data_IF_421133537066
#
_entry.id   IF_421133537066
#
_cell.length_a   1.000
_cell.length_b   1.000
_cell.length_c   1.000
_cell.angle_alpha   90.00
_cell.angle_beta   90.00
_cell.angle_gamma   90.00
#
_symmetry.space_group_name_H-M   'P 1'
#
loop_
_entity.id
_entity.type
_entity.pdbx_description
1 polymer ?
#
# COMPACT_ATOMS: atom_id res chain seq x y z
N UNK A 1 0.69 11.24 25.41
CA UNK A 1 0.11 9.95 25.64
C UNK A 1 -0.42 9.35 23.99
N UNK A 2 -0.08 8.22 23.43
CA UNK A 2 1.42 7.69 23.68
C UNK A 2 1.66 6.73 22.46
N UNK A 3 2.60 7.07 21.13
CA UNK A 3 3.65 6.25 21.03
C UNK A 3 3.49 4.74 20.20
N UNK A 4 2.01 5.32 19.60
CA UNK A 4 1.80 4.41 18.14
C UNK A 4 1.33 5.43 16.96
N UNK A 5 2.27 6.61 16.21
CA UNK A 5 1.80 6.93 15.41
C UNK A 5 2.77 6.36 14.11
N UNK A 6 2.65 5.44 13.52
CA UNK A 6 3.11 4.71 12.39
C UNK A 6 2.93 5.85 11.77
N UNK A 7 4.65 6.08 11.22
CA UNK A 7 4.78 7.48 10.40
C UNK A 7 4.64 7.49 9.00
N UNK A 8 3.96 6.52 8.86
CA UNK A 8 3.20 6.81 7.08
C UNK A 8 1.35 6.72 6.98
N UNK A 9 1.01 7.91 7.42
CA UNK A 9 -0.30 7.72 7.40
C UNK A 9 -1.05 7.50 5.99
N UNK A 10 -2.25 6.59 5.78
CA UNK A 10 -1.99 6.04 4.45
C UNK A 10 -2.51 7.44 3.54
N UNK A 11 -2.85 8.67 4.07
CA UNK A 11 -3.21 9.57 3.08
C UNK A 11 -1.78 10.09 2.67
N UNK A 12 -0.54 9.86 3.46
CA UNK A 12 0.81 9.92 2.53
C UNK A 12 0.93 8.94 1.13
N UNK A 13 0.81 8.13 1.64
CA UNK A 13 0.38 6.79 0.73
C UNK A 13 -0.06 6.90 -0.97
N UNK A 14 -0.90 7.45 -0.40
CA UNK A 14 -1.84 8.17 -1.24
C UNK A 14 -1.31 8.85 -2.70
N UNK A 15 -0.39 9.77 -2.13
CA UNK A 15 0.67 10.33 -3.14
C UNK A 15 1.95 10.12 -3.62
N UNK A 16 2.40 8.60 -3.59
CA UNK A 16 2.90 7.48 -4.09
C UNK A 16 2.49 6.40 -4.53
N UNK A 17 1.41 6.61 -5.08
CA UNK A 17 0.30 5.76 -5.79
C UNK A 17 1.50 5.57 -7.07
N UNK A 18 1.50 4.26 -7.26
CA UNK A 18 2.67 3.59 -8.59
C UNK A 18 4.70 4.05 -8.11
N UNK A 19 4.46 4.11 -6.88
CA UNK A 19 5.37 3.96 -5.83
C UNK A 19 6.15 2.49 -5.08
N UNK A 20 6.85 2.09 -5.18
CA UNK A 20 8.18 0.92 -4.51
C UNK A 20 7.70 1.52 -3.00
N UNK A 21 6.55 0.64 -2.37
CA UNK A 21 6.53 0.31 -0.78
C UNK A 21 7.15 -0.77 0.05
N UNK A 22 7.67 -0.96 0.79
CA UNK A 22 8.06 -1.83 2.32
C UNK A 22 6.88 -2.27 3.05
N UNK A 23 6.19 -3.12 3.39
CA UNK A 23 5.41 -2.86 3.98
C UNK A 23 5.53 -4.36 4.91
N UNK A 24 5.44 -4.29 6.44
CA UNK A 24 5.55 -5.28 7.18
C UNK A 24 4.57 -5.08 8.62
N UNK A 25 3.54 -6.36 8.02
CA UNK A 25 2.21 -6.75 9.15
C UNK A 25 2.58 -7.17 10.27
N UNK A 26 1.52 -7.14 11.27
CA UNK A 26 1.39 -7.69 12.38
C UNK A 26 0.93 -9.13 12.74
N UNK A 27 0.01 -9.30 11.89
CA UNK A 27 -0.68 -10.32 11.76
C UNK A 27 -0.48 -11.00 10.17
N UNK A 28 -0.13 -12.18 10.42
CA UNK A 28 -0.12 -13.12 8.68
C UNK A 28 -1.22 -12.56 7.80
N UNK A 29 -1.11 -11.67 6.47
CA UNK A 29 -1.96 -11.81 5.53
C UNK A 29 -1.19 -12.73 4.36
N UNK A 30 -2.31 -14.06 3.87
CA UNK A 30 -2.03 -14.91 3.29
C UNK A 30 -0.78 -15.51 3.30
N UNK A 31 -0.66 -15.59 4.75
CA UNK A 31 0.61 -16.36 4.64
C UNK A 31 1.89 -16.01 5.13
N UNK A 32 1.95 -14.55 4.16
CA UNK A 32 2.70 -13.46 4.41
C UNK A 32 2.70 -12.31 5.48
N UNK A 33 3.65 -11.80 5.83
CA UNK A 33 4.26 -11.02 7.10
C UNK A 33 4.61 -9.54 6.57
N UNK A 34 5.19 -10.06 5.26
CA UNK A 34 6.29 -9.20 4.35
C UNK A 34 5.69 -8.73 3.33
N UNK A 35 5.54 -7.54 2.77
CA UNK A 35 5.07 -7.26 1.54
C UNK A 35 5.71 -5.64 0.59
N UNK A 36 6.04 -6.60 -0.16
CA UNK A 36 6.97 -4.95 -1.32
C UNK A 36 6.80 -5.09 -2.46
N UNK A 37 6.32 -3.74 -3.11
CA UNK A 37 5.56 -3.75 -4.69
C UNK A 37 5.17 -2.06 -4.19
N UNK A 38 5.05 -1.90 -5.78
CA UNK A 38 4.26 -0.85 -6.16
C UNK A 38 2.84 -0.60 -5.55
N UNK A 39 2.27 0.75 -5.25
CA UNK A 39 1.10 1.15 -4.57
C UNK A 39 0.32 1.31 -5.61
N UNK A 40 -0.69 0.66 -5.61
CA UNK A 40 -1.81 0.80 -6.61
C UNK A 40 -2.97 1.30 -6.03
N UNK A 41 -3.12 1.72 -5.37
CA UNK A 41 -4.18 2.39 -4.30
C UNK A 41 -4.03 2.22 -2.85
N UNK A 42 -5.00 3.61 -2.58
CA UNK A 42 -5.23 4.08 -1.25
C UNK A 42 -6.71 3.72 -1.05
N UNK A 43 -6.89 3.25 -0.13
CA UNK A 43 -9.07 2.79 0.20
C UNK A 43 -8.97 3.50 1.65
N UNK A 44 -9.48 4.97 1.97
CA UNK A 44 -9.21 5.30 3.58
C UNK A 44 -8.04 5.22 4.36
N UNK A 45 -8.23 4.23 5.71
CA UNK A 45 -7.24 3.45 6.12
C UNK A 45 -6.56 2.34 5.78
N UNK A 46 -6.81 1.49 4.37
CA UNK A 46 -6.21 0.75 3.76
C UNK A 46 -5.11 1.58 2.20
N UNK A 47 -3.98 0.56 2.49
CA UNK A 47 -3.83 0.60 1.55
C UNK A 47 -3.18 -0.75 0.42
N UNK A 48 -3.52 -0.57 -1.21
CA UNK A 48 -3.57 -1.38 -1.88
C UNK A 48 -2.18 -1.44 -2.61
N UNK A 49 -1.38 -2.47 -2.73
CA UNK A 49 0.36 -2.92 -2.90
C UNK A 49 0.09 -4.12 -3.95
N UNK A 50 0.95 -4.00 -5.52
CA UNK A 50 0.83 -5.17 -6.01
C UNK A 50 2.19 -6.38 -5.61
N UNK A 51 2.08 -7.27 -5.06
CA UNK A 51 2.39 -8.51 -4.57
C UNK A 51 2.25 -9.52 -5.80
N UNK A 52 3.95 -9.68 -6.28
CA UNK A 52 3.75 -10.87 -6.94
C UNK A 52 2.91 -11.34 -8.14
N UNK A 53 2.30 -9.88 -9.17
CA UNK A 53 1.23 -8.80 -9.81
C UNK A 53 -0.12 -9.51 -9.15
N UNK A 54 0.14 -9.56 -7.96
CA UNK A 54 -1.50 -9.64 -7.05
C UNK A 54 -1.73 -8.47 -6.31
N UNK A 55 -2.75 -8.24 -6.68
CA UNK A 55 -3.39 -6.60 -5.53
C UNK A 55 -3.34 -7.02 -4.29
N UNK A 56 -2.41 -6.86 -3.29
CA UNK A 56 -3.07 -6.98 -1.79
C UNK A 56 -3.61 -5.54 -1.15
N UNK A 57 -4.30 -5.98 -0.37
CA UNK A 57 -5.02 -4.94 0.37
C UNK A 57 -4.85 -5.27 2.06
N UNK A 58 -3.99 -3.89 2.44
CA UNK A 58 -3.22 -4.17 3.77
C UNK A 58 -3.78 -2.97 4.52
N UNK A 59 -4.57 -3.28 5.51
CA UNK A 59 -5.13 -2.13 6.31
C UNK A 59 -3.82 -1.50 7.66
N UNK A 60 -4.22 -0.06 7.40
CA UNK A 60 -3.00 0.79 8.37
C UNK A 60 -2.47 0.07 9.85
N UNK A 61 -3.78 -0.21 10.36
CA UNK A 61 -3.77 -0.88 11.65
C UNK A 61 -3.09 -2.04 11.87
N UNK A 62 -2.89 -2.92 10.85
CA UNK A 62 -2.40 -4.12 10.66
C UNK A 62 -0.64 -4.04 10.65
N UNK A 63 -0.46 -2.66 9.89
CA UNK A 63 0.92 -2.27 9.69
C UNK A 63 1.47 -2.28 10.59
N UNK A 64 2.90 -3.00 10.84
CA UNK A 64 3.66 -2.98 12.04
C UNK A 64 4.74 -1.64 11.31
N UNK A 65 4.98 -1.70 10.08
CA UNK A 65 6.35 -1.09 9.91
C UNK A 65 5.94 -1.01 8.05
N UNK A 66 5.79 0.47 7.87
CA UNK A 66 6.10 1.03 6.39
C UNK A 66 6.80 1.99 6.13
N UNK A 67 7.63 1.60 4.82
CA UNK A 67 8.77 2.55 4.36
C UNK A 67 8.64 2.07 2.90
N UNK A 68 8.44 3.70 2.28
CA UNK A 68 8.62 4.17 0.67
C UNK A 68 10.24 3.54 0.66
N UNK A 69 10.03 2.29 -0.60
CA UNK A 69 11.84 2.83 -0.99
C UNK A 69 11.87 3.34 -2.53
N UNK A 70 12.05 4.73 -1.89
CA UNK A 70 12.44 5.93 -2.83
C UNK A 70 13.84 5.46 -3.65
N UNK A 71 13.20 4.23 -4.39
CA UNK A 71 14.20 4.60 -5.85
C UNK A 71 14.18 5.95 -7.08
N UNK A 72 15.12 6.60 -6.94
CA UNK A 72 15.67 7.48 -7.26
C UNK A 72 15.93 7.51 -9.55
N UNK A 73 14.72 7.28 -9.54
CA UNK A 73 14.27 6.90 -11.46
C UNK A 73 13.53 7.91 -11.36
N UNK A 74 13.16 8.78 -12.71
CA UNK A 74 12.25 9.66 -13.20
C UNK A 74 11.43 9.06 -13.63
N UNK A 75 9.87 9.89 -13.55
CA UNK A 75 8.71 9.29 -13.42
C UNK A 75 8.19 8.41 -14.19
N UNK A 76 8.15 7.07 -14.46
CA UNK A 76 7.73 6.32 -15.84
C UNK A 76 6.39 5.92 -15.40
N UNK A 77 5.32 7.28 -15.64
CA UNK A 77 4.07 7.05 -16.21
C UNK A 77 2.84 6.44 -14.79
N UNK A 78 1.30 7.01 -14.74
CA UNK A 78 0.52 6.67 -13.87
C UNK A 78 -0.15 5.56 -14.25
N UNK A 79 0.34 4.54 -14.01
CA UNK A 79 -0.40 3.02 -14.47
C UNK A 79 -1.40 2.76 -13.40
N UNK A 80 -2.35 3.27 -14.14
CA UNK A 80 -3.42 1.91 -13.98
C UNK A 80 -4.65 2.17 -12.73
N UNK A 81 -5.31 2.83 -12.39
CA UNK A 81 -6.54 2.99 -11.94
C UNK A 81 -7.41 1.55 -12.55
N UNK A 82 -7.73 0.63 -11.31
CA UNK A 82 -8.03 -0.89 -12.10
C UNK A 82 -9.73 -0.24 -11.73
N UNK A 83 -10.81 -0.46 -12.26
CA UNK A 83 -12.34 -0.02 -12.47
C UNK A 83 -13.03 -0.34 -11.13
N UNK A 84 -13.35 0.64 -10.41
CA UNK A 84 -14.52 0.49 -10.11
C UNK A 84 -15.81 0.12 -10.56
N UNK A 85 -15.85 -1.32 -10.66
CA UNK A 85 -17.43 -2.11 -11.12
C UNK A 85 -17.83 -2.15 -9.79
N UNK A 86 -19.06 -1.16 -9.81
CA UNK A 86 -20.42 -0.68 -10.51
C UNK A 86 -20.79 -2.26 -11.01
N UNK A 87 -21.50 -3.32 -9.76
CA UNK A 87 -22.58 -3.49 -10.46
C UNK A 87 -23.46 -3.03 -9.27
N UNK A 88 -24.68 -2.27 -9.43
CA UNK A 88 -25.71 -2.65 -10.29
C UNK A 88 -26.12 -3.85 -10.53
N UNK A 89 -27.08 -4.22 -9.89
CA UNK A 89 -28.69 -4.13 -9.89
C UNK A 89 -29.24 -4.71 -8.54
#
# INVERSE_FOLDING_TARGET
PGLDRPLYTPAQFARFIGQQAKLELNLPLDGRRRFQGPILAVEGDAVVIEQDGVAVKIASGNMHKAKLVAEFAPPAKPGKTPKKAKSDK
#
